data_IF_276355701183
#
_entry.id   IF_276355701183
#
_cell.length_a   1.000
_cell.length_b   1.000
_cell.length_c   1.000
_cell.angle_alpha   90.00
_cell.angle_beta   90.00
_cell.angle_gamma   90.00
#
_symmetry.space_group_name_H-M   'P 1'
#
loop_
_entity.id
_entity.type
_entity.pdbx_description
1 polymer ?
#
# COMPACT_ATOMS: atom_id res chain seq x y z
N UNK A 1 1.82 24.04 3.24
CA UNK A 1 1.37 22.98 4.45
C UNK A 1 0.56 22.23 4.25
N UNK A 2 -0.79 22.69 3.54
CA UNK A 2 -1.66 22.23 2.85
C UNK A 2 -1.71 21.00 2.71
N UNK A 3 -1.15 20.89 1.55
CA UNK A 3 -1.08 19.86 0.43
C UNK A 3 -0.58 18.44 1.01
N UNK A 4 0.67 18.52 2.02
CA UNK A 4 1.31 17.51 3.10
C UNK A 4 -0.27 16.89 3.65
N UNK A 5 -1.06 17.42 4.71
CA UNK A 5 -2.01 17.09 5.18
C UNK A 5 -2.88 16.50 4.65
N UNK A 6 -3.34 16.52 3.59
CA UNK A 6 -4.32 15.96 2.86
C UNK A 6 -4.32 14.71 1.70
N UNK A 7 -2.80 15.01 1.75
CA UNK A 7 -1.85 13.58 0.99
C UNK A 7 -2.16 12.43 2.64
N UNK A 8 -2.10 12.93 3.68
CA UNK A 8 -2.01 11.90 4.33
C UNK A 8 -3.27 11.53 4.92
N UNK A 9 -4.15 12.62 5.34
CA UNK A 9 -5.76 12.29 5.16
C UNK A 9 -6.17 11.20 4.70
N UNK A 10 -6.03 11.55 3.05
CA UNK A 10 -6.37 10.55 1.99
C UNK A 10 -5.92 9.35 1.94
N UNK A 11 -4.37 8.93 2.81
CA UNK A 11 -4.08 7.77 3.19
C UNK A 11 -4.84 7.02 4.21
N UNK A 12 -4.85 8.05 5.63
CA UNK A 12 -6.06 7.22 6.51
C UNK A 12 -7.00 7.12 6.27
N UNK A 13 -7.60 7.75 5.61
CA UNK A 13 -9.04 7.53 5.01
C UNK A 13 -9.02 6.10 4.25
N UNK A 14 -8.27 6.07 3.40
CA UNK A 14 -8.19 4.85 2.23
C UNK A 14 -7.64 3.70 3.27
N UNK A 15 -6.85 3.45 4.04
CA UNK A 15 -6.17 2.57 4.95
C UNK A 15 -7.41 1.99 5.98
N UNK A 16 -8.35 3.15 6.59
CA UNK A 16 -9.20 2.67 6.67
C UNK A 16 -10.80 2.09 6.62
N UNK A 17 -11.12 2.63 4.94
CA UNK A 17 -11.64 2.33 4.25
C UNK A 17 -11.38 0.55 3.99
N UNK A 18 -10.31 0.28 3.45
CA UNK A 18 -9.53 -0.71 3.10
C UNK A 18 -10.10 -1.93 4.07
N UNK A 19 -9.25 -1.83 5.16
CA UNK A 19 -9.91 -2.63 6.41
C UNK A 19 -11.21 -2.36 6.75
N UNK A 20 -11.71 -1.40 6.91
CA UNK A 20 -13.03 -1.45 7.10
C UNK A 20 -14.10 -2.54 5.76
N UNK A 21 -13.63 -2.00 4.85
CA UNK A 21 -14.18 -3.26 3.84
C UNK A 21 -14.08 -4.33 3.57
N UNK A 22 -12.54 -4.80 4.22
CA UNK A 22 -12.36 -5.84 4.49
C UNK A 22 -12.79 -7.02 4.96
N UNK A 23 -13.10 -5.86 6.28
CA UNK A 23 -13.66 -6.39 7.57
C UNK A 23 -15.28 -7.04 7.53
N UNK A 24 -15.86 -5.92 6.59
CA UNK A 24 -17.23 -6.09 6.12
C UNK A 24 -17.48 -7.59 5.07
N UNK A 25 -16.59 -7.54 4.21
CA UNK A 25 -16.83 -8.19 3.04
C UNK A 25 -16.74 -9.55 3.62
N UNK A 26 -17.68 -10.03 3.83
CA UNK A 26 -17.57 -11.84 4.43
C UNK A 26 -17.61 -12.86 3.19
N UNK A 27 -18.07 -12.03 1.22
CA UNK A 27 -17.77 -12.95 0.49
C UNK A 27 -16.11 -13.75 0.50
N UNK A 28 -14.86 -12.76 0.47
CA UNK A 28 -13.86 -13.98 0.23
C UNK A 28 -14.08 -14.86 1.72
N UNK A 29 -14.67 -15.14 2.61
CA UNK A 29 -14.57 -15.56 4.01
C UNK A 29 -14.88 -16.92 3.40
N UNK A 30 -16.43 -16.97 2.82
CA UNK A 30 -17.26 -17.65 2.84
C UNK A 30 -16.91 -18.43 1.32
N UNK A 31 -16.55 -17.67 0.21
CA UNK A 31 -15.58 -18.47 -1.17
C UNK A 31 -14.60 -19.09 -1.24
N UNK A 32 -13.52 -18.65 -0.07
CA UNK A 32 -12.16 -19.15 0.25
C UNK A 32 -11.60 -19.91 1.35
N UNK A 33 -13.15 -19.54 2.71
CA UNK A 33 -13.19 -19.74 3.82
C UNK A 33 -11.46 -19.19 4.36
N UNK A 34 -10.97 -18.04 4.02
CA UNK A 34 -10.17 -17.17 5.10
C UNK A 34 -10.53 -15.86 3.91
N UNK A 35 -10.51 -15.15 5.16
CA UNK A 35 -9.75 -13.73 4.68
C UNK A 35 -8.38 -13.31 4.52
N UNK A 36 -8.24 -12.64 2.96
CA UNK A 36 -6.90 -12.53 2.79
C UNK A 36 -6.72 -11.18 3.37
N UNK A 37 -5.50 -10.77 3.83
CA UNK A 37 -5.50 -9.47 4.35
C UNK A 37 -4.35 -8.52 2.95
N UNK A 38 -5.28 -7.36 2.65
CA UNK A 38 -4.92 -6.61 1.87
C UNK A 38 -4.05 -5.43 2.15
N UNK A 39 -3.91 -5.59 3.56
CA UNK A 39 -2.93 -4.08 4.42
C UNK A 39 -1.54 -4.09 3.87
N UNK A 40 -0.83 -4.84 3.81
CA UNK A 40 0.32 -5.77 3.19
C UNK A 40 0.61 -4.42 1.97
N UNK A 41 -0.31 -4.98 0.95
CA UNK A 41 -0.15 -3.87 -0.39
C UNK A 41 -0.45 -2.53 -0.23
N UNK A 42 -1.01 -2.05 0.76
CA UNK A 42 -1.54 -0.35 1.06
C UNK A 42 0.14 0.06 1.77
N UNK A 43 0.81 -1.03 2.48
CA UNK A 43 1.97 -0.24 2.29
C UNK A 43 3.06 -0.32 1.86
N UNK A 44 3.31 -0.88 0.90
CA UNK A 44 3.67 -1.30 -0.72
C UNK A 44 3.46 -0.06 -1.22
N UNK A 45 2.32 0.13 -1.62
CA UNK A 45 2.07 1.37 -2.52
C UNK A 45 2.68 2.87 -1.85
N UNK A 46 2.15 2.96 -0.50
CA UNK A 46 2.91 4.22 0.74
C UNK A 46 4.42 4.17 0.62
N UNK A 47 5.49 3.04 0.68
CA UNK A 47 6.48 2.96 0.38
C UNK A 47 6.99 3.21 -0.74
N UNK A 48 6.59 3.05 -1.78
CA UNK A 48 6.86 3.35 -3.08
C UNK A 48 6.47 4.85 -3.62
N UNK A 49 5.89 5.20 -3.19
CA UNK A 49 5.27 6.50 -3.50
C UNK A 49 5.50 8.21 -2.56
N UNK A 50 5.79 7.76 -1.31
CA UNK A 50 5.82 8.31 0.04
C UNK A 50 7.11 8.50 0.85
N UNK A 51 7.30 9.14 1.44
CA UNK A 51 8.58 9.13 2.25
C UNK A 51 8.19 8.23 3.82
N UNK A 52 9.15 8.02 4.31
CA UNK A 52 9.43 7.62 5.57
C UNK A 52 7.95 7.30 6.48
N UNK A 53 8.13 9.14 7.04
CA UNK A 53 6.94 9.43 7.92
C UNK A 53 5.57 8.84 7.60
N UNK A 54 5.15 9.26 6.41
CA UNK A 54 3.79 8.19 5.97
C UNK A 54 3.92 6.77 6.01
N UNK A 55 4.76 5.96 6.06
CA UNK A 55 5.06 4.48 6.14
C UNK A 55 5.09 4.29 7.71
N UNK A 56 5.51 5.39 8.36
CA UNK A 56 5.53 4.99 10.03
C UNK A 56 4.01 5.46 10.27
N UNK A 57 3.45 6.61 9.81
CA UNK A 57 2.12 6.79 10.28
C UNK A 57 0.96 5.57 9.85
N UNK A 58 1.15 5.19 8.58
CA UNK A 58 0.39 4.21 8.25
C UNK A 58 0.30 2.75 9.17
N UNK A 59 1.37 2.63 9.05
CA UNK A 59 1.73 0.92 9.61
C UNK A 59 1.27 1.59 10.98
N UNK A 60 1.63 2.41 11.81
CA UNK A 60 0.97 2.44 13.23
C UNK A 60 -0.05 2.13 13.17
N UNK A 61 -1.16 3.05 12.40
CA UNK A 61 -2.56 3.39 12.66
C UNK A 61 -3.44 2.00 12.08
N UNK A 62 -3.16 1.45 10.70
CA UNK A 62 -3.13 0.08 9.94
C UNK A 62 -3.00 -0.43 11.35
N UNK A 63 -1.55 -1.33 11.59
CA UNK A 63 -1.80 -2.19 12.25
C UNK A 63 -2.37 -2.29 14.31
N UNK A 64 -2.47 -1.18 14.24
CA UNK A 64 -3.52 -1.00 15.76
C UNK A 64 -4.92 -1.73 15.54
N UNK A 65 -5.31 -0.90 14.36
CA UNK A 65 -6.52 -1.24 14.05
C UNK A 65 -6.55 -2.48 13.44
N UNK A 66 -5.90 -3.24 12.89
CA UNK A 66 -5.93 -4.61 12.53
C UNK A 66 -5.71 -5.68 14.10
N UNK A 67 -4.87 -4.85 14.77
CA UNK A 67 -5.57 -6.27 16.05
C UNK A 67 -6.46 -5.30 16.76
N UNK A 68 -6.83 -4.51 17.01
CA UNK A 68 -8.00 -4.15 17.52
C UNK A 68 -9.46 -5.05 17.08
N UNK A 69 -9.23 -5.56 16.06
CA UNK A 69 -10.44 -6.39 15.29
C UNK A 69 -9.93 -7.40 15.13
N UNK A 70 -8.48 -7.90 15.40
CA UNK A 70 -8.17 -8.99 15.83
C UNK A 70 -7.99 -9.77 17.30
N UNK A 71 -7.93 -10.81 17.83
CA UNK A 71 -7.89 -11.50 18.92
C UNK A 71 -5.93 -11.10 19.26
N UNK A 72 -5.38 -10.60 18.93
CA UNK A 72 -4.05 -10.59 18.93
C UNK A 72 -3.49 -9.21 19.82
N UNK A 73 -2.52 -9.72 20.38
CA UNK A 73 -1.96 -8.70 21.04
C UNK A 73 -1.91 -7.24 20.64
N UNK A 74 -3.00 -6.13 21.32
CA UNK A 74 -2.25 -4.52 20.38
C UNK A 74 -0.59 -4.62 19.92
N UNK A 75 0.00 -3.84 18.95
CA UNK A 75 1.31 -3.24 18.12
C UNK A 75 2.17 -4.96 17.34
N UNK A 76 0.91 -6.24 17.74
CA UNK A 76 1.81 -7.40 16.70
C UNK A 76 1.93 -7.12 15.49
N UNK A 77 0.64 -6.51 14.80
CA UNK A 77 0.76 -6.43 13.42
C UNK A 77 1.77 -5.02 13.03
N UNK A 78 2.08 -4.19 14.00
CA UNK A 78 2.59 -2.47 13.39
C UNK A 78 4.21 -3.29 12.75
N UNK A 79 4.97 -3.78 13.67
CA UNK A 79 6.20 -3.57 12.81
C UNK A 79 6.35 -5.08 11.88
N UNK A 80 5.31 -5.60 11.61
CA UNK A 80 6.02 -6.27 10.27
C UNK A 80 4.92 -5.45 9.20
N UNK A 81 4.14 -4.68 9.89
CA UNK A 81 4.04 -3.63 8.34
C UNK A 81 4.45 -2.92 8.24
N UNK A 82 5.62 -1.85 8.98
CA UNK A 82 6.45 -0.89 9.26
C UNK A 82 7.46 -1.52 8.69
N UNK A 83 7.98 -3.02 8.72
CA UNK A 83 9.44 -3.79 8.51
C UNK A 83 9.13 -3.61 6.63
N UNK A 84 7.65 -4.42 6.11
CA UNK A 84 7.61 -4.43 5.01
C UNK A 84 7.91 -3.19 3.83
N UNK A 85 6.79 -1.78 4.45
CA UNK A 85 6.62 -0.67 3.85
C UNK A 85 8.28 -0.11 3.68
N UNK A 86 8.85 -0.25 4.94
CA UNK A 86 10.31 0.53 5.18
C UNK A 86 11.31 -0.08 3.98
N UNK A 87 11.77 -1.50 4.02
CA UNK A 87 12.12 -2.14 3.04
C UNK A 87 11.50 -2.23 1.49
N UNK A 88 10.38 -1.86 1.13
CA UNK A 88 10.22 -0.96 0.08
C UNK A 88 10.74 0.29 -0.52
N UNK A 89 10.47 1.37 0.36
CA UNK A 89 10.92 3.07 0.62
C UNK A 89 12.21 2.81 0.37
N UNK A 90 13.25 1.59 0.92
CA UNK A 90 14.74 1.76 0.61
C UNK A 90 15.20 1.05 -0.80
N UNK A 91 14.49 0.19 -1.45
CA UNK A 91 14.55 -0.46 -2.45
C UNK A 91 13.55 0.27 -3.72
N UNK A 92 12.91 1.36 -3.39
CA UNK A 92 12.50 1.99 -4.82
C UNK A 92 12.76 2.57 -5.80
N UNK A 93 14.31 2.99 -5.35
CA UNK A 93 15.33 3.64 -6.34
C UNK A 93 16.13 2.66 -7.37
N UNK A 94 15.66 1.40 -7.02
CA UNK A 94 16.17 -0.10 -8.00
C UNK A 94 15.46 -0.48 -8.52
N UNK A 95 13.89 -0.25 -8.01
CA UNK A 95 12.84 -0.80 -8.81
C UNK A 95 12.52 -0.02 -9.60
N UNK A 96 12.05 0.37 -10.76
CA UNK A 96 11.93 1.08 -12.00
C UNK A 96 10.35 1.47 -11.39
N UNK A 97 9.70 2.56 -11.01
CA UNK A 97 8.93 2.58 -10.49
C UNK A 97 7.43 2.73 -11.50
N UNK A 98 6.94 1.78 -11.94
CA UNK A 98 6.01 1.67 -13.26
C UNK A 98 5.48 0.48 -14.07
N UNK A 99 6.52 -0.64 -13.85
CA UNK A 99 6.62 -2.05 -13.88
C UNK A 99 5.63 -2.20 -13.21
N UNK A 100 4.49 -3.21 -13.95
CA UNK A 100 3.52 -3.92 -13.24
C UNK A 100 3.85 -5.08 -12.47
N UNK A 101 5.05 -5.75 -13.66
CA UNK A 101 5.68 -7.24 -12.71
C UNK A 101 6.20 -6.72 -11.53
N UNK A 102 7.00 -5.68 -11.66
CA UNK A 102 7.60 -5.27 -10.04
C UNK A 102 7.06 -4.94 -9.21
N UNK A 103 5.61 -4.23 -9.42
CA UNK A 103 4.84 -3.66 -8.08
C UNK A 103 4.01 -5.36 -8.00
N UNK A 104 3.85 -6.39 -8.66
CA UNK A 104 3.29 -7.79 -8.15
C UNK A 104 4.16 -8.51 -7.77
N UNK A 105 5.24 -8.43 -7.78
CA UNK A 105 6.08 -8.97 -6.86
C UNK A 105 6.37 -8.65 -5.60
N UNK A 106 6.70 -7.35 -5.72
CA UNK A 106 6.52 -6.66 -4.60
C UNK A 106 5.70 -6.55 -3.13
N UNK A 107 4.60 -7.04 -3.93
CA UNK A 107 3.10 -7.31 -2.87
C UNK A 107 3.31 -8.60 -2.41
N UNK A 108 3.41 -9.56 -3.61
CA UNK A 108 3.36 -10.68 -2.99
C UNK A 108 4.88 -11.63 -2.31
N UNK A 109 5.68 -10.54 -1.93
CA UNK A 109 6.54 -10.91 -1.40
C UNK A 109 6.07 -10.16 0.08
N UNK A 110 5.99 -8.97 -0.30
CA UNK A 110 5.36 -8.32 1.41
C UNK A 110 4.06 -9.07 2.04
N UNK A 111 2.79 -9.77 1.00
CA UNK A 111 2.24 -10.21 1.73
C UNK A 111 2.59 -11.58 2.13
N UNK A 112 3.68 -12.30 1.52
CA UNK A 112 4.21 -13.24 2.58
C UNK A 112 5.20 -13.46 3.79
N UNK A 113 5.99 -11.98 3.79
CA UNK A 113 6.55 -12.21 4.51
C UNK A 113 5.83 -11.13 6.26
N UNK A 114 4.69 -10.47 5.31
CA UNK A 114 4.42 -10.23 6.89
C UNK A 114 3.17 -11.30 7.61
N UNK A 115 2.42 -11.98 7.07
CA UNK A 115 1.81 -12.95 7.91
C UNK A 115 3.10 -13.58 8.97
N UNK A 116 4.16 -14.39 8.18
CA UNK A 116 5.71 -15.07 8.64
C UNK A 116 6.22 -14.17 9.84
N UNK A 117 6.65 -12.82 9.75
CA UNK A 117 7.06 -12.08 11.49
C UNK A 117 5.85 -12.31 12.02
N UNK A 118 4.34 -11.72 11.84
CA UNK A 118 3.69 -12.05 12.76
C UNK A 118 3.67 -13.40 13.81
N UNK A 119 3.51 -14.39 13.06
CA UNK A 119 3.40 -15.91 13.29
C UNK A 119 5.03 -15.72 14.45
N UNK A 120 6.02 -15.31 13.84
CA UNK A 120 7.01 -15.52 14.79
C UNK A 120 7.35 -14.31 16.25
N UNK A 121 6.33 -13.35 15.93
CA UNK A 121 6.02 -12.50 16.94
C UNK A 121 5.34 -13.11 18.17
N UNK A 122 4.14 -14.09 17.37
CA UNK A 122 2.93 -14.07 18.29
C UNK A 122 3.49 -15.57 19.16
N UNK A 123 4.71 -16.06 18.13
CA UNK A 123 5.12 -17.26 19.23
C UNK A 123 6.04 -17.09 20.45
N UNK A 124 6.92 -15.35 20.27
CA UNK A 124 7.43 -14.35 21.03
C UNK A 124 6.86 -14.34 22.80
N UNK A 125 5.54 -14.16 22.00
CA UNK A 125 4.48 -13.67 23.04
C UNK A 125 3.68 -14.82 23.95
N UNK A 126 3.93 -15.93 23.30
CA UNK A 126 4.01 -17.10 24.50
C UNK A 126 2.43 -17.81 23.83
N UNK A 127 1.97 -16.63 22.36
CA UNK A 127 1.05 -17.32 22.07
C UNK A 127 1.30 -18.28 21.14
N UNK A 128 0.05 -20.20 21.11
CA UNK A 128 0.70 -21.12 20.13
C UNK A 128 -0.53 -20.92 18.62
N UNK A 129 0.18 -20.21 17.55
CA UNK A 129 -0.47 -20.39 17.03
C UNK A 129 -0.61 -22.12 16.20
N UNK A 130 -2.20 -21.90 16.28
CA UNK A 130 -1.98 -23.73 14.82
C UNK A 130 -1.46 -23.22 13.90
N UNK A 131 -0.67 -24.13 13.82
CA UNK A 131 0.71 -24.33 12.66
C UNK A 131 -0.10 -26.14 11.48
N UNK A 132 -0.63 -25.70 11.15
CA UNK A 132 -0.93 -26.21 9.96
C UNK A 132 -0.70 -26.21 8.40
N UNK A 133 -0.20 -27.22 7.36
CA UNK A 133 -0.45 -27.18 5.71
C UNK A 133 -1.18 -26.03 5.43
N UNK A 134 -2.09 -26.61 6.15
CA UNK A 134 -3.38 -25.35 5.43
C UNK A 134 -2.86 -23.78 5.79
N UNK A 135 -2.39 -23.80 6.55
CA UNK A 135 -1.42 -21.81 6.93
C UNK A 135 -1.02 -21.83 5.87
N UNK A 136 0.21 -22.51 5.31
CA UNK A 136 0.81 -22.22 4.29
C UNK A 136 0.51 -21.93 3.17
N UNK A 137 -0.78 -22.46 2.74
CA UNK A 137 -1.49 -22.46 1.58
C UNK A 137 -2.28 -21.05 1.39
N UNK A 138 -3.15 -21.03 3.00
CA UNK A 138 -3.43 -19.95 3.27
C UNK A 138 -2.87 -18.07 2.56
N UNK A 139 -1.41 -18.32 3.66
CA UNK A 139 -0.85 -17.66 3.81
C UNK A 139 -0.14 -17.59 2.10
N UNK A 140 -0.46 -18.24 0.66
CA UNK A 140 0.57 -18.24 -0.38
C UNK A 140 -0.81 -17.52 -1.16
N UNK A 141 -2.15 -17.59 -0.59
CA UNK A 141 -3.10 -17.66 -1.82
C UNK A 141 -3.31 -16.06 -1.39
N UNK A 142 -3.02 -15.57 -0.10
CA UNK A 142 -3.30 -14.18 0.84
C UNK A 142 -2.08 -13.12 -0.13
N UNK A 143 -1.24 -13.88 -0.30
CA UNK A 143 0.27 -13.11 -0.76
C UNK A 143 -0.16 -12.93 -2.84
N UNK A 144 -0.60 -14.02 -3.14
CA UNK A 144 -0.99 -13.86 -4.66
C UNK A 144 -2.13 -12.47 -4.63
N UNK A 145 -3.16 -12.10 -3.99
CA UNK A 145 -4.18 -11.66 -3.86
C UNK A 145 -3.16 -10.11 -3.49
N UNK A 146 -2.43 -9.71 -2.77
CA UNK A 146 -1.34 -8.47 -2.24
C UNK A 146 -0.85 -8.20 -3.55
N UNK A 147 -0.01 -9.28 -4.12
CA UNK A 147 0.57 -8.89 -5.42
C UNK A 147 -0.45 -7.99 -6.10
N UNK A 148 -1.73 -8.79 -6.75
CA UNK A 148 -2.81 -8.06 -7.71
C UNK A 148 -2.74 -6.57 -6.89
N UNK A 149 -3.08 -6.86 -5.88
CA UNK A 149 -3.68 -5.82 -5.12
C UNK A 149 -2.80 -4.17 -5.29
N UNK A 150 -1.58 -4.82 -5.44
CA UNK A 150 -0.65 -3.57 -5.23
C UNK A 150 -0.93 -2.66 -6.64
N UNK A 151 -0.62 -2.94 -7.99
CA UNK A 151 -0.83 -2.46 -9.31
C UNK A 151 -2.69 -1.80 -9.38
N UNK A 152 -3.19 -2.29 -9.02
CA UNK A 152 -4.93 -1.89 -8.71
C UNK A 152 -5.04 -0.41 -8.12
N UNK A 153 -4.21 -0.50 -6.49
CA UNK A 153 -4.08 0.57 -5.71
C UNK A 153 -3.21 1.64 -6.51
N UNK A 154 -2.54 1.09 -7.33
CA UNK A 154 -1.70 2.21 -7.84
C UNK A 154 -2.35 2.48 -8.66
N UNK A 155 -3.06 2.10 -9.72
CA UNK A 155 -3.73 2.70 -10.71
C UNK A 155 -4.63 3.96 -9.97
N UNK A 156 -5.58 3.10 -9.24
CA UNK A 156 -6.43 3.71 -8.52
C UNK A 156 -6.08 4.93 -7.84
N UNK A 157 -4.86 5.11 -7.00
CA UNK A 157 -4.13 6.21 -6.65
C UNK A 157 -3.60 7.24 -7.91
N UNK A 158 -3.13 6.70 -9.09
CA UNK A 158 -3.22 7.54 -10.09
C UNK A 158 -4.08 8.27 -10.80
N UNK A 159 -5.44 7.63 -10.92
CA UNK A 159 -6.89 8.36 -11.71
C UNK A 159 -7.33 9.37 -10.27
N UNK A 160 -7.19 9.16 -8.78
CA UNK A 160 -7.80 10.08 -7.76
C UNK A 160 -7.31 11.52 -7.69
N UNK A 161 -5.48 10.94 -7.37
CA UNK A 161 -4.23 11.99 -8.33
C UNK A 161 -4.76 13.15 -9.32
N UNK A 162 -5.13 12.44 -10.83
CA UNK A 162 -5.65 12.97 -11.68
C UNK A 162 -6.57 13.81 -11.79
N UNK A 163 -7.59 13.17 -10.87
CA UNK A 163 -9.10 13.79 -10.62
C UNK A 163 -8.92 15.32 -9.80
N UNK A 164 -7.49 15.02 -8.82
CA UNK A 164 -7.63 16.29 -7.79
C UNK A 164 -6.79 17.62 -8.13
N UNK A 165 -5.83 16.50 -9.28
CA UNK A 165 -4.71 17.73 -9.88
C UNK A 165 -5.45 18.70 -11.00
N UNK A 166 -5.78 19.57 -10.80
CA UNK A 166 -6.34 20.39 -11.62
C UNK A 166 -4.60 21.18 -12.01
N UNK A 167 -4.40 21.15 -13.60
CA UNK A 167 -3.32 21.55 -13.83
C UNK A 167 -3.55 23.22 -13.69
N UNK A 168 -2.65 23.66 -13.26
CA UNK A 168 -2.32 24.94 -12.32
C UNK A 168 -2.13 25.61 -13.74
N UNK A 169 -2.87 26.42 -14.33
CA UNK A 169 -2.53 26.86 -15.19
C UNK A 169 -1.24 28.13 -15.12
N UNK A 170 -0.12 27.69 -15.74
CA UNK A 170 1.55 28.34 -15.33
C UNK A 170 0.94 29.24 -16.61
N UNK A 171 0.62 30.74 -16.57
CA UNK A 171 1.16 31.44 -17.83
C UNK A 171 2.16 31.57 -18.41
N UNK A 172 3.17 30.99 -17.98
CA UNK A 172 4.43 31.08 -18.66
C UNK A 172 5.05 29.78 -19.21
N UNK A 173 4.42 28.84 -19.13
CA UNK A 173 4.27 27.80 -19.91
C UNK A 173 4.02 27.52 -21.83
N UNK A 174 3.59 28.48 -22.15
CA UNK A 174 3.53 28.75 -23.45
C UNK A 174 5.23 28.86 -24.06
N UNK A 175 5.43 28.27 -24.77
CA UNK A 175 6.27 27.73 -25.95
C UNK A 175 6.30 29.09 -26.65
N UNK A 176 7.52 30.12 -26.31
CA UNK A 176 7.37 30.93 -27.58
C UNK A 176 7.71 30.45 -28.78
N UNK A 177 6.99 29.37 -29.42
CA UNK A 177 6.96 29.29 -30.81
C UNK A 177 5.92 29.70 -31.57
N UNK A 178 5.52 30.86 -31.44
CA UNK A 178 4.73 31.66 -32.34
C UNK A 178 5.47 33.28 -32.38
N UNK A 179 6.08 33.55 -31.78
CA UNK A 179 6.89 34.89 -32.08
C UNK A 179 8.27 34.71 -33.36
N UNK A 180 8.42 33.39 -34.04
CA UNK A 180 9.08 33.22 -35.00
C UNK A 180 8.74 33.62 -36.49
N UNK A 181 7.00 33.66 -36.92
CA UNK A 181 6.71 33.78 -37.51
C UNK A 181 6.06 35.23 -38.29
N UNK A 182 6.95 36.28 -37.98
CA UNK A 182 6.58 37.82 -38.37
C UNK A 182 7.96 38.66 -38.18
N UNK A 183 8.62 37.77 -39.27
CA UNK A 183 9.78 38.43 -39.88
C UNK A 183 9.93 38.10 -41.28
N UNK A 184 9.11 38.10 -42.02
CA UNK A 184 8.78 38.47 -43.18
C UNK A 184 9.55 39.29 -43.73
N UNK A 185 9.79 38.79 -44.90
CA UNK A 185 10.97 40.00 -45.87
C UNK A 185 10.48 41.09 -46.22
N UNK A 186 10.76 42.09 -46.33
CA UNK A 186 11.23 43.20 -47.36
C UNK A 186 12.53 43.15 -47.75
#
# INVERSE_FOLDING_TARGET
MTGRLNKILVLLLGAYLLIFLQSHLDWPRIWLGFQPDLTPALLVCVGLRMGAGHISATAVLSGLWLDSLSANPLGVSILPLFAAGWVVYCFRKKILGGEFVAQFYLGTTAGLIVPLMQIGLLKMTGATPLLGWEMGLWALISALFCGAAVPLFDGLANRLVGWFSHPVYDPNRWPNENRQIVRGKD
#
